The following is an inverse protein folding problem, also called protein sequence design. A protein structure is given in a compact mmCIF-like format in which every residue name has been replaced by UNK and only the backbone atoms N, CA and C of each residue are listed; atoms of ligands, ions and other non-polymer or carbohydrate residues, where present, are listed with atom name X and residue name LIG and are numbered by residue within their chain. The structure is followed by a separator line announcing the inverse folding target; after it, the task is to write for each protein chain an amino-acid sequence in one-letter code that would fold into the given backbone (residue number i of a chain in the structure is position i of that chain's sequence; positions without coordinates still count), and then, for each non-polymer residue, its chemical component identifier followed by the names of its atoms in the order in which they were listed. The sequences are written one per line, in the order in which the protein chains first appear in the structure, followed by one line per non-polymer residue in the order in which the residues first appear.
data_IF_455389841100
#
_entry.id   IF_455389841100
#
_cell.length_a   1.000
_cell.length_b   1.000
_cell.length_c   1.000
_cell.angle_alpha   90.00
_cell.angle_beta   90.00
_cell.angle_gamma   90.00
#
_symmetry.space_group_name_H-M   'P 1'
#
loop_
_entity.id
_entity.type
_entity.pdbx_description
1 polymer ?
#
# COMPACT_ATOMS: atom_id res chain seq x y z
N UNK A 1 -6.01 12.24 4.67
CA UNK A 1 -4.97 11.98 3.46
C UNK A 1 -3.33 12.52 4.43
N UNK A 2 -2.80 10.89 4.65
CA UNK A 2 -1.74 11.07 5.18
C UNK A 2 -0.51 9.84 4.42
N UNK A 3 -0.92 9.43 2.81
CA UNK A 3 -0.20 8.87 2.33
C UNK A 3 1.21 10.06 1.22
N UNK A 4 1.84 10.30 2.07
CA UNK A 4 2.76 10.73 1.63
C UNK A 4 4.18 9.55 2.31
N UNK A 5 4.58 8.38 1.50
CA UNK A 5 5.12 7.47 1.96
C UNK A 5 6.76 7.81 2.26
N UNK A 6 7.08 8.11 3.44
CA UNK A 6 8.32 8.75 3.34
C UNK A 6 9.31 7.80 3.10
N UNK A 7 10.13 8.29 2.04
CA UNK A 7 11.14 7.28 1.67
C UNK A 7 12.28 7.68 2.23
N UNK A 8 12.73 6.40 3.67
CA UNK A 8 13.93 6.31 4.13
C UNK A 8 13.92 4.90 4.19
N UNK A 9 13.29 3.73 3.39
CA UNK A 9 13.90 2.25 3.33
C UNK A 9 13.48 1.68 2.24
N UNK A 10 14.26 0.71 1.96
CA UNK A 10 14.48 -0.59 0.64
C UNK A 10 13.00 -1.00 0.47
N UNK A 11 12.27 -0.34 1.21
CA UNK A 11 10.60 -1.02 0.99
C UNK A 11 10.08 -0.28 0.24
N UNK A 12 10.09 0.99 0.25
CA UNK A 12 9.31 2.14 -0.32
C UNK A 12 8.85 1.91 -1.87
N UNK A 13 7.99 2.34 -2.37
CA UNK A 13 7.85 2.55 -3.83
C UNK A 13 8.28 3.62 -4.71
N UNK A 14 8.52 3.11 -5.48
CA UNK A 14 9.83 4.10 -6.12
C UNK A 14 8.92 5.26 -6.09
N UNK A 15 9.45 6.64 -5.86
CA UNK A 15 9.16 7.89 -6.05
C UNK A 15 8.77 8.26 -7.57
N UNK A 16 7.60 8.48 -7.98
CA UNK A 16 7.61 9.05 -9.08
C UNK A 16 8.36 9.89 -9.33
N UNK A 17 9.77 10.06 -10.74
CA UNK A 17 10.38 11.16 -11.23
C UNK A 17 9.61 12.52 -11.39
N UNK A 18 8.46 12.83 -10.95
CA UNK A 18 7.53 13.96 -11.02
C UNK A 18 7.28 14.63 -9.14
N UNK A 19 7.60 15.86 -9.05
CA UNK A 19 7.46 16.28 -7.88
C UNK A 19 5.94 16.67 -7.49
N UNK A 20 5.77 16.17 -6.18
CA UNK A 20 4.09 16.25 -6.35
C UNK A 20 3.85 17.52 -5.98
N UNK A 21 3.04 17.77 -6.68
CA UNK A 21 2.13 19.20 -7.47
C UNK A 21 1.19 19.53 -6.46
N UNK A 22 0.57 21.11 -5.97
CA UNK A 22 -0.79 20.84 -5.44
C UNK A 22 -2.00 20.43 -5.92
N UNK A 23 -1.87 21.16 -7.67
CA UNK A 23 -2.96 20.54 -8.47
C UNK A 23 -3.09 19.31 -8.96
N UNK A 24 -2.14 17.96 -8.57
CA UNK A 24 -1.74 16.86 -9.15
C UNK A 24 -1.95 15.99 -8.02
N UNK A 25 -1.80 16.40 -6.61
CA UNK A 25 -1.39 15.63 -5.68
C UNK A 25 -2.15 14.37 -5.47
N UNK A 26 -3.64 14.34 -6.10
CA UNK A 26 -4.46 13.21 -5.74
C UNK A 26 -4.64 12.15 -6.79
N UNK A 27 -4.07 12.56 -7.97
CA UNK A 27 -3.55 11.64 -9.18
C UNK A 27 -2.62 11.01 -8.79
N UNK A 28 -1.68 11.67 -8.31
CA UNK A 28 -0.32 11.53 -8.15
C UNK A 28 0.15 9.81 -7.05
N UNK A 29 -1.11 10.73 -6.26
CA UNK A 29 -0.85 9.99 -4.86
C UNK A 29 -1.91 8.49 -5.17
N UNK A 30 -2.89 8.82 -6.08
CA UNK A 30 -3.93 7.43 -6.49
C UNK A 30 -3.00 6.46 -7.38
N UNK A 31 -2.30 7.03 -8.59
CA UNK A 31 -0.82 6.70 -8.71
C UNK A 31 0.19 5.26 -8.15
N UNK A 32 0.49 6.27 -7.44
CA UNK A 32 1.64 5.53 -6.46
C UNK A 32 0.74 4.43 -5.60
N UNK A 33 -0.47 4.75 -5.36
CA UNK A 33 -0.81 3.64 -4.68
C UNK A 33 -1.37 2.78 -5.50
N UNK A 34 -1.79 3.21 -6.49
CA UNK A 34 -1.85 1.39 -7.68
C UNK A 34 -0.83 1.23 -7.65
N UNK A 35 0.43 1.66 -8.14
CA UNK A 35 1.88 0.93 -8.44
C UNK A 35 2.03 0.08 -6.99
N UNK A 36 1.87 0.91 -5.80
CA UNK A 36 2.57 -0.11 -4.52
C UNK A 36 1.45 -1.24 -4.51
N UNK A 37 0.05 -1.29 -4.19
CA UNK A 37 0.00 -2.77 -4.05
C UNK A 37 -0.30 -3.27 -5.01
N UNK A 38 0.51 -3.01 -6.89
CA UNK A 38 0.35 -4.20 -7.60
C UNK A 38 2.00 -4.80 -7.90
N UNK A 39 2.69 -4.32 -6.95
CA UNK A 39 4.44 -4.60 -6.84
C UNK A 39 4.42 -5.61 -5.77
N UNK A 40 5.91 -5.86 -6.32
CA UNK A 40 6.04 -7.36 -5.61
C UNK A 40 6.22 -7.17 -3.78
N UNK A 41 5.93 -6.27 -3.48
CA UNK A 41 5.64 -5.69 -1.77
C UNK A 41 4.29 -6.38 -1.49
N UNK A 42 4.04 -6.95 -2.13
CA UNK A 42 2.29 -7.58 -1.89
C UNK A 42 2.01 -8.49 -2.63
N UNK A 43 1.05 -9.69 -2.40
CA UNK A 43 0.76 -10.64 -2.61
C UNK A 43 -0.64 -10.74 -2.80
N UNK A 44 -1.90 -10.54 -3.91
CA UNK A 44 -3.32 -10.51 -3.91
C UNK A 44 -3.98 -11.60 -4.21
N UNK A 45 -4.45 -12.26 -3.28
CA UNK A 45 -5.58 -13.43 -4.00
C UNK A 45 -6.66 -13.51 -3.49
N UNK A 46 -7.53 -14.07 -3.50
CA UNK A 46 -9.31 -14.08 -3.48
C UNK A 46 -9.57 -14.21 -1.88
N UNK A 47 -9.10 -15.25 -1.19
CA UNK A 47 -9.08 -15.43 0.28
C UNK A 47 -7.91 -15.26 1.03
N UNK A 48 -6.89 -15.15 0.79
CA UNK A 48 -5.40 -14.94 1.39
C UNK A 48 -4.40 -13.61 0.79
N UNK A 49 -4.31 -12.87 1.34
CA UNK A 49 -3.55 -11.97 0.79
C UNK A 49 -2.25 -12.16 1.73
N UNK A 50 -1.03 -11.78 1.55
CA UNK A 50 0.41 -11.29 1.98
C UNK A 50 0.74 -9.60 1.37
N UNK A 51 0.50 -9.16 2.62
CA UNK A 51 0.74 -7.27 2.81
C UNK A 51 1.72 -6.83 2.95
N UNK A 52 2.44 -5.59 2.02
CA UNK A 52 3.60 -5.08 3.18
C UNK A 52 3.21 -4.65 4.57
N UNK A 53 4.50 -4.71 5.42
CA UNK A 53 3.77 -4.20 7.15
C UNK A 53 3.69 -2.57 7.28
N UNK A 54 3.79 -2.10 5.63
CA UNK A 54 2.77 -0.44 6.16
C UNK A 54 1.55 -0.75 6.37
N UNK A 55 0.28 -1.78 5.96
CA UNK A 55 -1.02 -2.07 5.94
C UNK A 55 -1.36 -2.19 7.17
N UNK A 56 0.06 -2.84 8.18
CA UNK A 56 -0.26 -3.06 9.53
C UNK A 56 -0.34 -1.76 10.71
N UNK A 57 0.79 -1.21 10.26
CA UNK A 57 1.48 -0.09 10.88
C UNK A 57 0.44 1.12 10.65
N UNK A 58 -0.06 1.26 9.51
CA UNK A 58 -1.00 2.12 9.29
C UNK A 58 -2.38 2.10 8.87
N UNK A 59 -3.03 0.80 9.55
CA UNK A 59 -4.08 0.53 9.07
C UNK A 59 -5.01 1.22 9.58
N UNK A 60 -5.08 2.44 10.47
CA UNK A 60 -6.06 3.59 11.25
C UNK A 60 -6.47 4.17 9.83
N UNK A 61 -5.35 4.40 8.88
CA UNK A 61 -5.57 5.02 7.78
C UNK A 61 -6.28 4.49 6.46
N UNK A 62 -6.27 3.65 6.67
CA UNK A 62 -7.12 2.96 6.00
C UNK A 62 -8.94 2.67 6.02
N UNK A 63 -9.32 3.62 5.57
CA UNK A 63 -10.89 3.75 5.85
C UNK A 63 -11.43 4.21 4.95
N UNK A 64 -12.73 2.93 4.40
CA UNK A 64 -13.88 2.77 3.79
C UNK A 64 -15.49 2.89 3.97
N UNK A 65 -16.03 3.82 3.79
CA UNK A 65 -17.56 4.08 3.57
C UNK A 65 -17.07 4.43 5.93
N UNK A 66 -16.14 4.66 6.30
CA UNK A 66 -16.02 5.69 7.74
C UNK A 66 -15.67 4.12 8.64
N UNK A 67 -15.35 2.91 7.90
CA UNK A 67 -14.21 1.96 7.97
C UNK A 67 -13.54 1.82 8.03
N UNK A 68 -12.34 1.35 9.38
CA UNK A 68 -11.36 0.68 9.21
C UNK A 68 -11.34 -0.55 8.54
N UNK A 69 -10.84 -0.73 6.78
CA UNK A 69 -10.96 -1.51 6.01
C UNK A 69 -9.95 -1.59 4.84
N UNK A 70 -9.09 -2.62 5.14
CA UNK A 70 -7.65 -2.72 4.10
C UNK A 70 -8.32 -3.10 3.19
N UNK A 71 -8.98 -4.18 3.11
CA UNK A 71 -9.52 -5.40 2.56
C UNK A 71 -10.30 -4.66 1.24
N UNK A 72 -10.91 -3.61 1.81
CA UNK A 72 -12.06 -3.17 0.95
C UNK A 72 -11.12 -1.55 0.15
N UNK A 73 -10.26 -0.99 0.72
CA UNK A 73 -8.87 -0.79 0.47
C UNK A 73 -8.07 -0.64 -1.04
N UNK A 74 -7.45 -2.22 -0.40
CA UNK A 74 -6.51 -3.17 -1.27
C UNK A 74 -7.54 -3.09 -2.79
N UNK A 75 -8.91 -3.73 -2.07
CA UNK A 75 -9.68 -4.17 -3.53
C UNK A 75 -9.84 -3.06 -4.74
N UNK A 76 -9.78 -1.58 -4.44
CA UNK A 76 -10.33 -0.45 -5.20
C UNK A 76 -9.21 0.00 -5.83
N UNK A 77 -7.71 -0.30 -5.96
CA UNK A 77 -6.28 -0.55 -6.46
C UNK A 77 -5.92 -1.80 -7.29
N UNK A 78 -6.15 -3.20 -6.90
CA UNK A 78 -5.88 -4.17 -7.67
C UNK A 78 -6.05 -3.87 -9.22
N UNK A 79 -5.18 -4.31 -10.30
CA UNK A 79 -5.42 -4.15 -11.56
C UNK A 79 -5.95 -5.70 -11.75
N UNK A 80 -5.71 -6.56 -10.94
CA UNK A 80 -6.03 -8.18 -11.82
C UNK A 80 -7.96 -8.28 -11.57
N UNK A 81 -7.96 -9.08 -12.55
CA UNK A 81 -9.66 -9.28 -12.30
C UNK A 81 -10.24 -10.42 -11.15
N UNK A 82 -9.68 -9.79 -10.20
CA UNK A 82 -10.03 -10.97 -8.90
C UNK A 82 -10.84 -9.98 -8.37
N UNK A 83 -11.98 -10.53 -7.78
CA UNK A 83 -12.54 -10.12 -6.62
C UNK A 83 -12.18 -10.64 -5.20
N UNK A 84 -11.70 -9.84 -4.60
CA UNK A 84 -11.15 -10.78 -3.19
C UNK A 84 -12.30 -10.49 -1.88
N UNK A 85 -11.88 -11.60 -1.33
CA UNK A 85 -13.17 -12.12 -0.43
C UNK A 85 -13.32 -10.74 0.85
N UNK A 86 -14.23 -10.28 1.32
CA UNK A 86 -14.52 -9.60 2.70
C UNK A 86 -14.01 -10.48 3.48
N UNK A 87 -13.93 -11.18 3.70
CA UNK A 87 -13.57 -12.21 4.90
C UNK A 87 -12.05 -12.90 4.73
N UNK A 88 -11.15 -12.41 3.26
CA UNK A 88 -9.80 -12.72 3.10
C UNK A 88 -8.75 -12.62 4.89
N UNK A 89 -8.07 -13.56 4.94
CA UNK A 89 -7.02 -13.41 5.30
C UNK A 89 -5.91 -12.84 5.29
N UNK A 90 -5.27 -12.28 5.72
CA UNK A 90 -3.80 -10.64 6.10
C UNK A 90 -2.91 -11.75 6.26
N UNK A 91 -1.89 -11.49 5.59
CA UNK A 91 -0.41 -12.13 6.25
C UNK A 91 0.17 -11.17 6.04
N UNK A 92 1.18 -10.84 6.93
CA UNK A 92 2.27 -9.47 6.27
C UNK A 92 3.91 -10.21 5.89
N UNK A 93 3.97 -9.53 4.84
CA UNK A 93 5.46 -9.69 4.57
C UNK A 93 6.49 -9.47 6.22
N UNK A 94 7.46 -10.02 6.01
CA UNK A 94 8.57 -9.77 6.94
C UNK A 94 9.19 -8.30 6.56
N UNK A 95 9.59 -7.23 7.48
CA UNK A 95 9.91 -5.91 6.78
C UNK A 95 11.09 -6.09 7.50
N UNK A 96 12.15 -5.71 6.77
CA UNK A 96 13.22 -5.76 6.40
C UNK A 96 13.71 -4.01 7.24
N UNK A 97 14.37 -3.67 8.34
CA UNK A 97 14.79 -2.87 9.01
C UNK A 97 15.96 -1.92 8.33
N UNK A 98 16.65 -2.95 7.83
CA UNK A 98 17.76 -2.45 7.25
C UNK A 98 18.03 -1.87 6.59
N UNK A 99 17.74 -0.50 6.64
CA UNK A 99 18.50 0.85 5.85
C UNK A 99 18.72 2.27 7.37
N UNK A 100 19.97 1.85 7.54
CA UNK A 100 20.24 2.88 8.80
C UNK A 100 21.77 1.85 9.40
N UNK A 101 22.12 1.18 8.95
CA UNK A 101 23.59 0.71 9.60
C UNK A 101 24.50 1.02 8.53
N UNK A 102 24.63 2.29 7.65
CA UNK A 102 25.86 2.71 7.31
C UNK A 102 27.05 2.80 8.51
N UNK A 103 27.99 1.79 8.69
CA UNK A 103 29.19 2.04 9.53
C UNK A 103 29.83 3.49 8.79
#
# INVERSE_FOLDING_TARGET
IHFAINCASISCPNLFNEAFTANKINAQLDAVTRAFINSSKNEIGKNHLKLSKIFKWYKKDYMVDGKKDVIAFVSAYVNQPITISPNATIAYFEYDWGLNEQP
#
